data_IF_215218095103
#
_entry.id   IF_215218095103
#
_cell.length_a   1.000
_cell.length_b   1.000
_cell.length_c   1.000
_cell.angle_alpha   90.00
_cell.angle_beta   90.00
_cell.angle_gamma   90.00
#
_symmetry.space_group_name_H-M   'P 1'
#
loop_
_entity.id
_entity.type
_entity.pdbx_description
1 polymer ?
#
# COMPACT_ATOMS: atom_id res chain seq x y z
N UNK A 1 1.30 13.17 -2.36
CA UNK A 1 1.63 14.01 -3.32
C UNK A 1 2.73 13.35 -4.74
N UNK A 2 2.91 14.05 -5.60
CA UNK A 2 3.91 13.84 -6.42
C UNK A 2 5.21 13.45 -6.30
N UNK A 3 5.88 13.59 -5.26
CA UNK A 3 6.95 13.43 -4.93
C UNK A 3 7.52 12.27 -4.17
N UNK A 4 6.09 11.29 -3.64
CA UNK A 4 6.10 10.30 -3.06
C UNK A 4 5.34 9.64 -4.05
N UNK A 5 5.12 9.50 -4.90
CA UNK A 5 4.47 8.43 -5.81
C UNK A 5 6.03 7.96 -6.66
N UNK A 6 7.15 9.38 -6.93
CA UNK A 6 8.22 9.02 -7.96
C UNK A 6 9.51 8.40 -7.08
N UNK A 7 9.37 8.24 -5.32
CA UNK A 7 9.92 7.67 -4.60
C UNK A 7 9.89 5.73 -4.56
N UNK A 8 8.27 5.79 -4.64
CA UNK A 8 7.79 4.61 -4.70
C UNK A 8 8.29 3.78 -5.85
N UNK A 9 8.46 4.38 -7.05
CA UNK A 9 8.82 4.01 -8.53
C UNK A 9 10.50 3.83 -8.58
N UNK A 10 11.32 4.46 -7.57
CA UNK A 10 12.72 4.41 -7.13
C UNK A 10 13.23 3.22 -6.58
N UNK A 11 12.42 2.93 -5.54
CA UNK A 11 11.95 2.13 -4.60
C UNK A 11 11.60 0.39 -5.56
N UNK A 12 10.69 0.55 -5.94
CA UNK A 12 10.44 -0.30 -7.07
C UNK A 12 11.01 -0.96 -8.24
N UNK A 13 12.08 0.02 -8.41
CA UNK A 13 13.24 0.16 -9.55
C UNK A 13 14.53 -0.60 -8.40
N UNK A 14 14.78 -0.14 -7.13
CA UNK A 14 15.83 -0.66 -6.81
C UNK A 14 15.55 -1.78 -6.22
N UNK A 15 14.24 -2.38 -5.66
CA UNK A 15 13.85 -3.89 -5.72
C UNK A 15 14.08 -5.04 -6.74
N UNK A 16 13.84 -4.22 -8.03
CA UNK A 16 13.59 -5.52 -9.25
C UNK A 16 15.51 -5.46 -9.44
N UNK A 17 16.45 -4.14 -9.25
CA UNK A 17 18.14 -4.91 -9.51
C UNK A 17 18.48 -5.53 -8.19
N UNK A 18 17.60 -5.75 -7.11
CA UNK A 18 18.17 -6.84 -6.10
C UNK A 18 17.81 -7.98 -6.41
N UNK A 19 16.24 -8.12 -7.24
CA UNK A 19 15.64 -9.51 -7.32
C UNK A 19 17.09 -10.29 -8.24
N UNK A 20 17.09 -9.16 -9.11
CA UNK A 20 17.95 -9.85 -10.62
C UNK A 20 19.40 -9.87 -10.55
N UNK A 21 19.97 -9.58 -9.06
CA UNK A 21 21.26 -9.39 -9.34
C UNK A 21 21.56 -10.23 -8.04
N UNK A 22 21.27 -10.46 -6.90
CA UNK A 22 21.33 -11.11 -5.35
C UNK A 22 20.05 -12.38 -4.98
N UNK A 23 18.96 -12.62 -5.73
CA UNK A 23 18.54 -13.48 -5.66
C UNK A 23 18.07 -14.42 -7.11
N UNK A 24 18.65 -14.03 -8.05
CA UNK A 24 18.93 -14.89 -9.41
C UNK A 24 17.61 -15.19 -9.93
N UNK A 25 16.16 -14.51 -9.35
CA UNK A 25 15.23 -14.79 -9.87
C UNK A 25 14.22 -13.72 -9.91
N UNK A 26 13.88 -13.13 -11.04
CA UNK A 26 13.20 -12.07 -11.10
C UNK A 26 11.55 -12.31 -10.09
N UNK A 27 11.39 -10.96 -9.67
CA UNK A 27 10.06 -10.58 -9.17
C UNK A 27 9.61 -10.88 -7.76
N UNK A 28 10.62 -11.13 -7.12
CA UNK A 28 9.89 -11.65 -5.67
C UNK A 28 9.94 -10.19 -5.04
N UNK A 29 10.68 -9.73 -4.68
CA UNK A 29 11.41 -8.36 -3.94
C UNK A 29 10.10 -7.04 -4.69
N UNK A 30 10.08 -7.14 -6.13
CA UNK A 30 9.72 -6.10 -6.89
C UNK A 30 8.02 -6.15 -6.08
N UNK A 31 7.60 -7.49 -6.55
CA UNK A 31 5.96 -8.30 -5.99
C UNK A 31 5.95 -7.52 -4.67
N UNK A 32 6.75 -7.78 -3.63
CA UNK A 32 6.27 -7.67 -2.36
C UNK A 32 6.48 -6.18 -2.37
N UNK A 33 7.23 -5.56 -2.56
CA UNK A 33 7.23 -3.99 -2.59
C UNK A 33 5.98 -3.46 -3.10
N UNK A 34 5.85 -3.64 -4.65
CA UNK A 34 4.56 -3.35 -5.10
C UNK A 34 3.46 -3.65 -4.45
N UNK A 35 3.16 -4.62 -3.61
CA UNK A 35 2.10 -5.01 -2.89
C UNK A 35 2.25 -4.10 -1.55
N UNK A 36 3.27 -4.05 -1.05
CA UNK A 36 3.05 -3.15 0.26
C UNK A 36 2.87 -1.96 0.18
N UNK A 37 3.11 -0.97 -1.21
CA UNK A 37 2.41 0.05 -1.43
C UNK A 37 1.19 0.21 -1.96
N UNK A 38 0.78 -0.85 -2.60
CA UNK A 38 -1.08 -1.19 -3.49
C UNK A 38 -1.47 -1.34 -1.97
N UNK A 39 -1.25 -1.90 -0.66
CA UNK A 39 -2.24 -2.22 0.31
C UNK A 39 -2.33 -1.34 1.15
N UNK A 40 -1.37 0.17 1.08
CA UNK A 40 -1.48 1.36 1.86
C UNK A 40 -2.46 2.20 0.76
N UNK A 41 -2.20 2.37 -0.10
CA UNK A 41 -3.64 3.05 -1.66
C UNK A 41 -4.67 2.03 -1.59
N UNK A 42 -5.05 1.18 -1.30
CA UNK A 42 -6.11 0.17 -1.34
C UNK A 42 -6.23 0.21 -0.03
N UNK A 43 -5.83 0.54 1.08
CA UNK A 43 -7.11 1.00 2.14
C UNK A 43 -7.78 2.70 2.34
N UNK A 44 -6.52 3.78 1.47
CA UNK A 44 -7.48 4.86 1.37
C UNK A 44 -8.68 4.49 -0.11
N UNK A 45 -8.30 3.33 -0.92
CA UNK A 45 -9.88 3.54 -1.72
C UNK A 45 -10.87 2.94 -1.07
N UNK A 46 -10.48 1.93 -0.64
CA UNK A 46 -11.62 1.21 0.52
C UNK A 46 -12.47 2.03 1.24
N UNK A 47 -11.64 2.81 2.03
CA UNK A 47 -12.43 4.08 2.49
C UNK A 47 -13.01 5.10 1.97
N UNK A 48 -12.24 5.56 1.28
CA UNK A 48 -13.22 6.34 -0.43
C UNK A 48 -14.61 5.33 -0.52
N UNK A 49 -14.78 4.36 -0.68
CA UNK A 49 -15.67 3.32 -1.70
C UNK A 49 -16.58 3.00 -0.40
N UNK A 50 -16.41 2.78 1.08
CA UNK A 50 -17.13 3.18 2.19
C UNK A 50 -18.18 4.82 2.30
N UNK A 51 -17.33 5.30 2.07
CA UNK A 51 -17.92 6.86 2.09
C UNK A 51 -18.89 6.91 0.85
N UNK A 52 -18.38 6.44 0.02
CA UNK A 52 -19.24 6.52 -1.66
C UNK A 52 -20.55 6.12 -1.38
N UNK A 53 -20.80 5.03 -0.21
CA UNK A 53 -22.28 4.10 0.02
C UNK A 53 -21.90 2.97 -0.26
N UNK A 54 -20.72 2.09 -1.30
CA UNK A 54 -20.29 1.06 -1.60
C UNK A 54 -20.61 0.09 -0.54
N UNK A 55 -21.70 -1.31 -0.62
CA UNK A 55 -21.37 -2.29 -0.26
C UNK A 55 -19.99 -3.06 0.87
N UNK A 56 -19.68 -2.25 1.59
CA UNK A 56 -18.34 -2.93 2.65
C UNK A 56 -18.93 -3.61 3.30
N UNK A 57 -18.55 -4.71 3.86
CA UNK A 57 -18.22 -5.69 4.89
C UNK A 57 -18.18 -4.99 6.48
N UNK A 58 -18.82 -4.57 7.47
CA UNK A 58 -18.64 -3.96 8.34
C UNK A 58 -17.62 -4.44 9.54
N UNK A 59 -17.19 -5.43 9.60
CA UNK A 59 -16.19 -6.02 10.14
C UNK A 59 -14.70 -5.55 9.56
N UNK A 60 -15.08 -4.78 8.12
CA UNK A 60 -13.57 -4.29 7.83
C UNK A 60 -13.60 -2.78 8.08
N UNK A 61 -14.44 -2.04 7.87
CA UNK A 61 -15.07 -1.10 8.23
C UNK A 61 -14.69 -0.62 9.40
N UNK A 62 -15.25 -1.19 10.64
CA UNK A 62 -14.47 -0.96 12.02
C UNK A 62 -13.03 -1.33 11.84
N UNK A 63 -12.13 -2.07 11.65
CA UNK A 63 -10.80 -2.51 11.64
C UNK A 63 -10.32 -1.03 10.20
N UNK A 64 -10.86 -0.67 9.72
CA UNK A 64 -10.57 0.90 9.03
C UNK A 64 -10.40 1.70 9.52
N UNK A 65 -11.78 2.14 10.29
CA UNK A 65 -11.64 3.07 11.53
C UNK A 65 -10.88 3.32 12.88
N UNK A 66 -10.41 1.65 13.22
CA UNK A 66 -9.21 1.64 14.27
C UNK A 66 -8.19 1.96 13.78
N UNK A 67 -7.90 1.71 12.67
CA UNK A 67 -6.72 1.89 12.15
C UNK A 67 -6.37 3.79 11.55
N UNK A 68 -7.59 4.56 11.33
CA UNK A 68 -7.30 5.46 11.29
C UNK A 68 -7.50 6.36 12.90
N UNK A 69 -7.88 6.38 13.74
CA UNK A 69 -7.85 6.48 14.95
C UNK A 69 -6.26 6.25 15.44
N UNK A 70 -5.61 5.56 15.58
CA UNK A 70 -4.44 5.24 15.32
C UNK A 70 -3.01 6.01 14.67
N UNK A 71 -3.64 6.53 13.61
CA UNK A 71 -3.19 7.20 12.57
C UNK A 71 -3.07 8.79 12.88
N UNK A 72 -3.76 9.00 13.45
CA UNK A 72 -4.46 10.25 14.19
C UNK A 72 -3.48 10.80 15.55
N UNK A 73 -3.75 9.44 16.04
CA UNK A 73 -2.76 9.48 17.41
C UNK A 73 -0.98 9.65 17.14
N UNK A 74 -0.55 9.65 16.36
CA UNK A 74 0.82 9.02 16.12
C UNK A 74 1.56 10.35 15.04
N UNK A 75 0.10 11.52 14.81
CA UNK A 75 0.91 12.65 13.79
C UNK A 75 0.59 13.78 15.16
#
# INVERSE_FOLDING_TARGET
GICRKVLIFLLVGIGNVIDVQVLGHPGVLRTAIIFFYLSNEGLSLTENAAHLGLPVPEKLKEVLEQLHDRHDEEE
#
